data_IF_599433729367
#
_entry.id   IF_599433729367
#
_cell.length_a   1.000
_cell.length_b   1.000
_cell.length_c   1.000
_cell.angle_alpha   90.00
_cell.angle_beta   90.00
_cell.angle_gamma   90.00
#
_symmetry.space_group_name_H-M   'P 1'
#
loop_
_entity.id
_entity.type
_entity.pdbx_description
1 polymer ?
#
# COMPACT_ATOMS: atom_id res chain seq x y z
N UNK A 1 15.94 -6.40 1.74
CA UNK A 1 14.74 -7.00 1.13
C UNK A 1 14.34 -6.02 0.33
N UNK A 2 14.24 -6.04 -1.24
CA UNK A 2 13.71 -5.45 -2.50
C UNK A 2 12.40 -5.25 -2.52
N UNK A 3 11.78 -3.72 -2.86
CA UNK A 3 10.33 -3.71 -2.66
C UNK A 3 10.29 -3.49 -3.89
N UNK A 4 9.27 -4.13 -5.11
CA UNK A 4 8.95 -3.60 -6.18
C UNK A 4 7.90 -2.42 -6.00
N UNK A 5 8.27 -1.51 -6.81
CA UNK A 5 6.87 -0.28 -6.94
C UNK A 5 6.68 0.55 -8.30
N UNK A 6 5.53 0.35 -8.54
CA UNK A 6 5.39 1.47 -9.79
C UNK A 6 5.65 2.81 -9.36
N UNK A 7 5.92 3.56 -10.82
CA UNK A 7 6.51 4.99 -10.28
C UNK A 7 5.92 5.55 -9.86
N UNK A 8 4.19 5.63 -10.13
CA UNK A 8 3.33 6.10 -9.00
C UNK A 8 3.01 6.08 -7.55
N UNK A 9 3.83 4.25 -7.67
CA UNK A 9 3.85 3.96 -5.80
C UNK A 9 4.51 4.87 -5.34
N UNK A 10 6.39 4.81 -5.75
CA UNK A 10 7.24 5.45 -4.98
C UNK A 10 6.88 6.50 -5.26
N UNK A 11 6.79 7.43 -6.14
CA UNK A 11 6.37 9.13 -5.68
C UNK A 11 5.80 9.35 -4.31
N UNK A 12 4.13 8.67 -4.92
CA UNK A 12 3.49 9.07 -3.71
C UNK A 12 4.16 8.43 -2.24
N UNK A 13 4.93 7.44 -2.25
CA UNK A 13 5.54 6.96 -0.73
C UNK A 13 6.79 8.44 -0.77
N UNK A 14 7.41 8.93 -1.64
CA UNK A 14 8.43 9.83 -1.33
C UNK A 14 7.23 10.91 -0.69
N UNK A 15 5.98 11.55 -1.14
CA UNK A 15 5.37 12.47 -0.53
C UNK A 15 5.19 12.51 0.32
N UNK A 16 4.85 11.53 1.09
CA UNK A 16 4.24 10.98 2.07
C UNK A 16 5.22 11.18 2.99
N UNK A 17 6.68 11.20 2.97
CA UNK A 17 7.82 10.98 3.76
C UNK A 17 8.13 12.46 3.74
N UNK A 18 7.91 13.01 2.83
CA UNK A 18 8.66 14.26 2.66
C UNK A 18 7.67 14.90 3.35
N UNK A 19 6.08 14.84 3.01
CA UNK A 19 4.94 15.43 4.58
C UNK A 19 5.25 15.39 6.03
N UNK A 20 5.45 13.91 6.16
CA UNK A 20 6.38 13.85 7.73
C UNK A 20 7.23 14.34 8.16
N UNK A 21 8.40 14.19 7.39
CA UNK A 21 9.25 15.11 7.92
C UNK A 21 9.50 16.78 7.68
N UNK A 22 8.56 16.88 6.83
CA UNK A 22 8.36 18.82 6.58
C UNK A 22 7.82 19.37 7.30
N UNK A 23 7.16 19.09 7.65
CA UNK A 23 5.78 18.78 7.96
C UNK A 23 5.08 18.59 9.53
N UNK A 24 4.57 17.35 9.67
CA UNK A 24 4.10 16.70 10.59
C UNK A 24 5.24 16.57 11.69
N UNK A 25 6.40 16.33 11.33
CA UNK A 25 7.46 16.29 12.50
C UNK A 25 7.33 17.67 13.52
N UNK A 26 7.84 18.95 12.81
CA UNK A 26 7.71 20.03 13.52
C UNK A 26 6.70 20.27 13.91
N UNK A 27 5.49 20.06 13.32
CA UNK A 27 3.96 19.86 14.02
C UNK A 27 3.82 19.74 15.74
N UNK A 28 4.73 18.38 15.96
CA UNK A 28 4.34 17.83 16.63
C UNK A 28 5.68 18.51 17.61
N UNK A 29 6.86 18.74 17.10
CA UNK A 29 7.92 19.44 18.12
C UNK A 29 6.88 20.76 18.70
N UNK A 30 6.61 21.38 18.26
CA UNK A 30 5.95 22.68 18.28
C UNK A 30 4.70 22.48 19.42
N UNK A 31 3.61 20.85 19.72
CA UNK A 31 2.61 20.80 20.15
C UNK A 31 2.92 20.00 21.20
N UNK A 32 4.29 19.38 21.32
CA UNK A 32 4.87 18.76 22.46
C UNK A 32 5.79 20.11 23.22
N UNK A 33 6.08 21.11 23.12
CA UNK A 33 6.88 22.30 23.96
C UNK A 33 5.25 23.17 24.54
N UNK A 34 4.06 23.24 23.46
CA UNK A 34 2.74 23.75 23.69
C UNK A 34 2.47 23.02 25.27
N UNK A 35 2.56 21.58 25.03
CA UNK A 35 1.36 20.24 26.32
C UNK A 35 2.81 20.62 27.80
N UNK A 36 4.19 20.46 27.48
CA UNK A 36 4.75 20.96 28.37
C UNK A 36 5.21 21.71 29.56
N UNK A 37 4.68 23.21 28.89
CA UNK A 37 4.81 24.24 29.11
C UNK A 37 3.68 24.00 30.94
N UNK A 38 4.43 25.08 31.45
CA UNK A 38 3.68 25.28 33.00
C UNK A 38 2.92 24.23 33.62
N UNK A 39 2.97 22.74 33.07
CA UNK A 39 2.29 21.89 33.62
C UNK A 39 3.27 20.93 33.95
N UNK A 40 2.37 19.85 34.98
CA UNK A 40 3.16 18.55 36.01
C UNK A 40 3.48 17.73 34.83
N UNK A 41 4.57 16.96 34.75
CA UNK A 41 4.79 16.15 33.75
C UNK A 41 4.06 14.74 34.35
N UNK A 42 3.56 14.58 35.40
CA UNK A 42 3.41 13.66 35.90
C UNK A 42 1.49 13.87 35.65
N UNK A 43 0.84 12.59 35.24
CA UNK A 43 -0.49 12.96 34.58
C UNK A 43 -1.02 13.99 33.61
N UNK A 44 -0.10 14.14 32.34
CA UNK A 44 -0.77 14.87 31.25
C UNK A 44 -0.93 14.41 30.51
N UNK A 45 -2.46 13.84 30.15
CA UNK A 45 -2.99 13.51 29.01
C UNK A 45 -2.92 13.72 27.59
N UNK A 46 -2.49 14.95 27.62
CA UNK A 46 -2.29 15.48 26.05
C UNK A 46 -1.11 15.70 25.51
N UNK A 47 -0.44 15.37 26.92
CA UNK A 47 1.33 15.35 26.02
C UNK A 47 1.45 13.84 25.77
N UNK A 48 0.71 13.09 26.60
CA UNK A 48 0.97 11.85 26.28
C UNK A 48 0.62 11.11 24.34
N UNK A 49 -0.76 12.14 24.48
CA UNK A 49 -1.27 11.68 23.20
C UNK A 49 -0.44 12.59 22.00
N UNK A 50 0.06 13.33 22.57
CA UNK A 50 1.32 14.10 21.21
C UNK A 50 2.55 12.73 21.17
N UNK A 51 2.70 12.33 22.39
CA UNK A 51 3.93 11.30 22.05
C UNK A 51 3.13 9.85 21.82
N UNK A 52 2.52 9.56 21.48
CA UNK A 52 1.98 8.47 20.95
C UNK A 52 1.78 8.90 19.48
N UNK A 53 1.40 10.18 19.43
CA UNK A 53 1.67 10.82 17.27
C UNK A 53 2.79 10.58 17.36
N UNK A 54 3.46 11.27 17.70
CA UNK A 54 4.99 11.39 17.40
C UNK A 54 5.51 9.56 17.61
N UNK A 55 5.01 8.87 17.79
CA UNK A 55 5.22 7.08 18.01
C UNK A 55 5.19 6.98 16.43
N UNK A 56 3.89 7.07 16.15
CA UNK A 56 3.58 6.92 15.04
C UNK A 56 4.05 7.30 13.50
N UNK A 57 4.31 8.70 13.79
CA UNK A 57 4.89 9.35 12.63
C UNK A 57 6.17 9.56 12.44
N UNK A 58 7.07 8.79 13.88
CA UNK A 58 8.31 8.37 13.31
C UNK A 58 8.72 7.13 13.05
N UNK A 59 7.92 6.05 13.43
CA UNK A 59 7.72 4.76 12.91
C UNK A 59 7.77 4.23 11.46
N UNK A 60 6.69 5.79 10.81
CA UNK A 60 5.85 5.30 9.31
C UNK A 60 7.44 6.18 8.71
N UNK A 61 7.93 6.99 9.59
CA UNK A 61 9.15 7.57 8.56
C UNK A 61 10.34 6.37 8.55
N UNK A 62 10.26 5.98 9.35
CA UNK A 62 11.60 4.73 9.56
C UNK A 62 11.20 3.58 8.21
N UNK A 63 9.43 3.13 8.27
CA UNK A 63 9.19 2.32 7.43
C UNK A 63 9.52 2.88 6.02
N UNK A 64 9.06 3.77 5.69
CA UNK A 64 9.22 4.76 4.72
C UNK A 64 10.52 4.86 3.98
N UNK A 65 11.59 5.24 4.93
CA UNK A 65 12.99 4.93 4.77
C UNK A 65 13.20 3.95 4.15
N UNK A 66 13.24 2.71 4.93
CA UNK A 66 13.52 1.25 4.24
C UNK A 66 13.16 0.99 3.04
N UNK A 67 11.48 0.94 2.74
CA UNK A 67 10.97 0.77 1.76
C UNK A 67 11.62 1.67 0.60
N UNK A 68 11.37 2.57 0.59
CA UNK A 68 12.19 3.51 -0.34
C UNK A 68 14.10 3.65 -0.62
N UNK A 69 14.80 2.92 0.13
CA UNK A 69 16.06 2.87 0.45
C UNK A 69 16.16 1.61 -0.58
N UNK A 70 14.90 0.62 -1.06
CA UNK A 70 15.48 -0.84 -1.40
C UNK A 70 14.28 -1.02 -2.32
N UNK A 71 14.04 -0.14 -3.10
CA UNK A 71 13.15 0.24 -3.98
C UNK A 71 13.31 -0.32 -4.90
N UNK A 72 12.64 -1.25 -6.03
CA UNK A 72 12.83 -1.44 -7.21
C UNK A 72 11.61 -0.88 -8.37
N UNK A 73 11.76 0.05 -9.28
CA UNK A 73 10.91 0.64 -9.99
C UNK A 73 10.45 -0.54 -10.96
N UNK A 74 9.31 -0.88 -11.28
CA UNK A 74 8.46 -1.80 -12.38
C UNK A 74 8.79 -1.01 -13.61
N UNK A 75 9.29 -1.59 -14.46
CA UNK A 75 9.67 -0.83 -16.20
C UNK A 75 8.25 -1.02 -16.66
N UNK A 76 7.33 -0.56 -17.34
CA UNK A 76 6.20 -0.40 -17.93
C UNK A 76 6.37 -1.39 -18.63
N UNK A 77 5.85 -2.35 -19.00
CA UNK A 77 5.52 -3.40 -20.36
C UNK A 77 4.65 -2.94 -21.39
N UNK A 78 4.67 -2.94 -22.43
CA UNK A 78 3.37 -2.72 -23.28
C UNK A 78 2.85 -3.86 -23.68
N UNK A 79 3.01 -5.50 -23.29
CA UNK A 79 2.11 -6.42 -23.11
C UNK A 79 2.80 -7.31 -22.08
N UNK A 80 2.03 -7.68 -21.15
CA UNK A 80 2.20 -8.57 -20.40
C UNK A 80 1.57 -10.20 -21.19
N UNK A 81 2.27 -10.83 -21.04
CA UNK A 81 1.94 -12.19 -21.47
C UNK A 81 1.50 -13.22 -20.17
N UNK A 82 1.51 -12.76 -18.59
CA UNK A 82 1.23 -13.45 -17.36
C UNK A 82 1.03 -12.28 -16.43
N UNK A 83 0.20 -12.56 -15.38
CA UNK A 83 -0.09 -11.34 -14.32
C UNK A 83 1.16 -11.60 -13.50
N UNK A 84 1.92 -10.30 -13.57
CA UNK A 84 2.72 -9.89 -13.08
C UNK A 84 2.80 -8.54 -11.94
N UNK A 85 3.12 -8.14 -11.05
CA UNK A 85 3.38 -6.72 -10.51
C UNK A 85 3.00 -5.72 -11.72
N UNK A 86 2.48 -4.79 -11.15
CA UNK A 86 2.70 -3.29 -12.49
C UNK A 86 1.38 -3.70 -13.34
N UNK A 87 0.77 -5.00 -13.17
CA UNK A 87 0.02 -5.53 -14.62
C UNK A 87 -1.61 -4.89 -13.82
N UNK A 88 -2.40 -4.54 -14.90
CA UNK A 88 -3.85 -3.84 -15.17
C UNK A 88 -4.60 -5.22 -15.51
N UNK A 89 -5.08 -5.90 -14.52
CA UNK A 89 -5.91 -6.97 -14.78
C UNK A 89 -7.71 -7.02 -14.95
N UNK A 90 -7.99 -7.42 -16.07
CA UNK A 90 -9.34 -7.32 -15.93
C UNK A 90 -10.48 -8.66 -15.84
N UNK A 91 -10.93 -8.90 -15.10
CA UNK A 91 -11.75 -10.46 -14.58
C UNK A 91 -12.93 -10.30 -14.54
N UNK A 92 -13.67 -11.23 -14.74
CA UNK A 92 -15.49 -11.66 -14.74
C UNK A 92 -15.83 -12.50 -13.67
N UNK A 93 -16.18 -12.44 -13.03
CA UNK A 93 -16.75 -13.11 -11.72
C UNK A 93 -17.83 -14.00 -12.42
N UNK A 94 -18.43 -15.23 -11.36
CA UNK A 94 -19.58 -16.23 -11.95
C UNK A 94 -21.16 -15.78 -12.41
N UNK A 95 -21.37 -14.50 -11.66
CA UNK A 95 -22.52 -13.95 -12.05
C UNK A 95 -22.01 -12.62 -13.24
N UNK A 96 -21.47 -12.72 -14.12
CA UNK A 96 -20.83 -12.04 -15.05
C UNK A 96 -20.63 -10.54 -14.77
N UNK A 97 -20.57 -10.02 -13.34
CA UNK A 97 -19.71 -8.98 -13.25
C UNK A 97 -18.18 -8.98 -13.81
N UNK A 98 -17.90 -7.48 -14.43
CA UNK A 98 -16.36 -7.84 -14.64
C UNK A 98 -15.81 -6.52 -13.61
N UNK A 99 -14.60 -6.47 -13.42
CA UNK A 99 -13.87 -5.67 -12.41
C UNK A 99 -12.40 -5.88 -12.98
N UNK A 100 -12.03 -4.65 -12.61
CA UNK A 100 -10.31 -4.25 -13.02
C UNK A 100 -9.33 -3.40 -11.98
N UNK A 101 -8.17 -4.31 -11.79
CA UNK A 101 -7.61 -3.67 -11.11
C UNK A 101 -5.68 -4.10 -10.97
N UNK A 102 -5.54 -3.31 -9.93
CA UNK A 102 -3.98 -2.89 -10.46
C UNK A 102 -3.28 -3.67 -9.21
N UNK A 103 -2.49 -5.12 -9.71
CA UNK A 103 -1.86 -5.73 -8.80
C UNK A 103 -0.31 -4.83 -8.49
N UNK A 104 0.20 -4.86 -7.12
CA UNK A 104 1.08 -4.50 -6.68
C UNK A 104 1.78 -4.97 -5.44
N UNK A 105 2.71 -4.63 -4.45
CA UNK A 105 3.54 -5.20 -3.59
C UNK A 105 2.44 -4.61 -2.55
N UNK A 106 2.52 -4.86 -1.43
CA UNK A 106 1.69 -4.73 -0.09
C UNK A 106 2.14 -3.05 0.18
N UNK A 107 3.27 -2.50 0.13
CA UNK A 107 3.42 -0.98 0.57
C UNK A 107 3.02 -0.11 -0.27
N UNK A 108 2.26 -0.69 -1.80
CA UNK A 108 1.80 0.32 -2.51
C UNK A 108 -0.12 -0.34 -2.62
N UNK A 109 -0.17 -0.87 -1.71
CA UNK A 109 -1.83 -1.62 -1.80
C UNK A 109 -2.69 -0.55 -1.32
N UNK A 110 -3.78 0.01 -2.11
CA UNK A 110 -4.81 0.38 -1.66
C UNK A 110 -6.14 -0.39 -2.56
N UNK A 111 -6.93 -1.15 -1.53
CA UNK A 111 -8.07 -2.28 -2.20
C UNK A 111 -9.27 -0.14 -2.43
N UNK A 112 -9.76 0.79 -1.87
CA UNK A 112 -10.36 1.38 -2.19
C UNK A 112 -9.93 2.15 -3.19
N UNK A 113 -8.55 2.36 -4.00
CA UNK A 113 -8.56 2.46 -5.76
C UNK A 113 -8.20 1.57 -6.54
N UNK A 114 -8.72 -0.10 -6.24
CA UNK A 114 -8.29 -1.12 -6.82
C UNK A 114 -7.03 -1.21 -7.05
N UNK A 115 -6.17 -0.98 -5.82
CA UNK A 115 -5.08 -1.45 -5.96
C UNK A 115 -4.56 -2.50 -5.29
N UNK A 116 -4.45 -3.95 -5.34
CA UNK A 116 -4.69 -5.56 -5.10
C UNK A 116 -2.99 -5.89 -4.85
N UNK A 117 -2.96 -5.70 -3.60
CA UNK A 117 -1.51 -6.73 -3.29
C UNK A 117 -1.44 -7.81 -3.76
N UNK A 118 -0.31 -8.38 -4.02
CA UNK A 118 0.21 -9.87 -5.17
C UNK A 118 0.22 -10.79 -3.54
N UNK A 119 0.58 -10.04 -2.22
CA UNK A 119 0.39 -11.26 -1.24
C UNK A 119 -1.31 -11.73 -0.73
N UNK A 120 -2.15 -10.50 -0.94
CA UNK A 120 -3.51 -11.16 -0.64
C UNK A 120 -4.07 -12.08 -1.30
N UNK A 121 -5.34 -12.64 -0.89
CA UNK A 121 -5.63 -14.34 -1.64
C UNK A 121 -5.79 -13.95 -3.08
N UNK A 122 -6.90 -13.27 -3.53
CA UNK A 122 -6.95 -12.67 -4.84
C UNK A 122 -5.97 -12.25 -5.55
N UNK A 123 -4.91 -11.52 -5.50
CA UNK A 123 -3.41 -11.66 -5.68
C UNK A 123 -2.30 -12.61 -6.06
N UNK A 124 -2.24 -13.34 -4.69
CA UNK A 124 -2.09 -14.87 -4.97
C UNK A 124 -2.58 -16.06 -5.98
N UNK A 125 -3.58 -15.70 -5.91
CA UNK A 125 -4.70 -16.33 -6.50
C UNK A 125 -4.06 -16.06 -7.98
N UNK A 126 -4.20 -15.26 -8.85
CA UNK A 126 -3.79 -14.44 -10.14
C UNK A 126 -2.36 -14.32 -10.08
N UNK A 127 -1.42 -14.10 -9.51
CA UNK A 127 -0.53 -14.11 -10.06
C UNK A 127 0.30 -15.30 -10.46
N UNK A 128 0.60 -15.18 -11.80
CA UNK A 128 1.26 -15.57 -12.63
C UNK A 128 0.42 -17.03 -13.70
N UNK A 129 -0.90 -16.15 -13.84
CA UNK A 129 -2.00 -16.76 -14.47
C UNK A 129 -1.62 -16.19 -15.86
N UNK A 130 -2.83 -16.79 -16.77
CA UNK A 130 -2.33 -16.11 -17.90
C UNK A 130 -4.24 -15.64 -18.70
N UNK A 131 -4.42 -14.90 -19.38
CA UNK A 131 -5.98 -14.13 -20.46
C UNK A 131 -6.29 -15.63 -20.67
N UNK A 132 -7.80 -15.72 -20.22
CA UNK A 132 -8.58 -17.30 -20.01
C UNK A 132 -8.44 -18.25 -19.26
N UNK A 133 -7.74 -18.13 -18.32
CA UNK A 133 -7.77 -19.06 -17.52
C UNK A 133 -8.89 -18.50 -16.30
N UNK A 134 -9.31 -19.86 -15.84
CA UNK A 134 -10.95 -19.80 -14.83
C UNK A 134 -9.67 -19.91 -13.47
N UNK A 135 -9.67 -18.94 -12.28
CA UNK A 135 -8.88 -18.94 -10.91
C UNK A 135 -9.65 -19.01 -9.88
N UNK A 136 -9.41 -19.90 -9.15
CA UNK A 136 -10.47 -20.31 -8.02
C UNK A 136 -9.76 -19.55 -6.93
N UNK A 137 -10.55 -18.16 -6.29
CA UNK A 137 -9.67 -17.39 -5.27
C UNK A 137 -10.39 -18.11 -3.77
N UNK A 138 -9.24 -18.23 -2.79
CA UNK A 138 -9.53 -18.44 -1.16
C UNK A 138 -9.41 -17.05 -0.46
N UNK A 139 -11.07 -17.01 -0.60
CA UNK A 139 -11.23 -15.97 0.44
C UNK A 139 -11.93 -15.92 1.77
N UNK A 140 -11.51 -15.16 2.89
CA UNK A 140 -12.06 -15.59 4.06
C UNK A 140 -13.65 -15.74 3.99
N UNK A 141 -14.20 -15.06 3.42
CA UNK A 141 -15.90 -15.25 3.70
C UNK A 141 -16.19 -16.37 2.72
N UNK A 142 -15.39 -17.13 2.02
CA UNK A 142 -15.71 -18.32 1.05
C UNK A 142 -14.63 -18.19 -0.26
N UNK A 143 -14.94 -19.57 -1.31
CA UNK A 143 -14.05 -19.55 -2.34
C UNK A 143 -15.19 -19.20 -3.28
N UNK A 144 -14.53 -18.20 -4.28
CA UNK A 144 -15.33 -17.28 -5.92
C UNK A 144 -14.16 -17.92 -7.18
N UNK A 145 -14.91 -17.77 -8.14
CA UNK A 145 -14.01 -18.01 -9.23
C UNK A 145 -14.00 -16.55 -10.02
N UNK A 146 -13.05 -16.66 -10.57
CA UNK A 146 -12.69 -15.89 -11.66
C UNK A 146 -12.15 -15.90 -13.31
N UNK A 147 -12.58 -15.69 -14.27
CA UNK A 147 -12.01 -15.51 -15.11
C UNK A 147 -11.18 -14.43 -15.66
N UNK A 148 -9.92 -14.81 -16.19
CA UNK A 148 -9.22 -13.27 -16.52
C UNK A 148 -9.23 -12.94 -18.22
N UNK A 149 -9.36 -11.95 -18.50
CA UNK A 149 -10.25 -11.24 -19.25
C UNK A 149 -9.05 -10.73 -19.95
N UNK A 150 -8.29 -9.86 -20.01
CA UNK A 150 -7.15 -8.91 -20.13
C UNK A 150 -6.26 -8.72 -19.36
N UNK A 151 -5.31 -8.64 -19.74
CA UNK A 151 -3.52 -8.20 -18.90
C UNK A 151 -3.16 -7.13 -19.42
N UNK A 152 -3.02 -5.73 -18.99
CA UNK A 152 -2.09 -4.54 -19.38
C UNK A 152 -0.68 -4.31 -18.52
#
# INVERSE_FOLDING_TARGET
MTTRLTQEGYDNLRAELDDLVLVRRPEISIKLQETSEGKDFEDNPEMEAVRLEQSFVEGRIKELNAILANAEIIKSKPIFSKVDLGATITVREDDGSTSQFLLVSPAEANPLIDKISYQSPFGKALLGKEVGEKVIVNAPDGDFRVEILKIE
#
